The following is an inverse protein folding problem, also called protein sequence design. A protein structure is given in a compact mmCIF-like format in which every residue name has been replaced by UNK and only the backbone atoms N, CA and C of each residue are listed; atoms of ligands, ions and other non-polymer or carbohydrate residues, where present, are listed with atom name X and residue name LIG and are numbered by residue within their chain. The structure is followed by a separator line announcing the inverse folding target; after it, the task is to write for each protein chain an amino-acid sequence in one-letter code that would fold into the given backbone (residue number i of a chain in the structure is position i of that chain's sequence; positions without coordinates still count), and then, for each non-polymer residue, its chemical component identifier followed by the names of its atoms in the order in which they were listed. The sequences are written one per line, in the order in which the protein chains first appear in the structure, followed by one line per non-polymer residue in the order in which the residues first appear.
data_IF_810473778110
#
_entry.id   IF_810473778110
#
_cell.length_a   1.000
_cell.length_b   1.000
_cell.length_c   1.000
_cell.angle_alpha   90.00
_cell.angle_beta   90.00
_cell.angle_gamma   90.00
#
_symmetry.space_group_name_H-M   'P 1'
#
loop_
_entity.id
_entity.type
_entity.pdbx_description
1 polymer ?
#
# COMPACT_ATOMS: atom_id res chain seq x y z
N UNK A 1 -10.43 -22.51 11.19
CA UNK A 1 -11.09 -21.54 10.20
C UNK A 1 -10.06 -21.13 9.28
N UNK A 2 -9.22 -20.63 9.75
CA UNK A 2 -8.01 -20.25 8.97
C UNK A 2 -7.69 -21.41 7.82
N UNK A 3 -7.95 -22.81 8.30
CA UNK A 3 -7.04 -23.89 7.40
C UNK A 3 -7.75 -24.20 6.35
N UNK A 4 -8.94 -23.08 6.23
CA UNK A 4 -9.89 -23.07 4.72
C UNK A 4 -9.08 -22.42 3.73
N UNK A 5 -8.03 -21.83 4.06
CA UNK A 5 -7.24 -20.31 3.02
C UNK A 5 -5.83 -21.39 2.33
N UNK A 6 -5.80 -22.73 2.83
CA UNK A 6 -4.69 -22.93 2.77
C UNK A 6 -4.24 -23.24 0.94
N UNK A 7 -5.24 -23.63 0.16
CA UNK A 7 -5.11 -24.25 -1.20
C UNK A 7 -6.15 -22.74 -1.60
N UNK A 8 -6.49 -21.46 -1.24
CA UNK A 8 -6.96 -20.63 -1.96
C UNK A 8 -5.96 -19.57 -2.61
N UNK A 9 -5.71 -19.37 -3.95
CA UNK A 9 -5.04 -18.41 -4.87
C UNK A 9 -5.38 -16.95 -4.11
N UNK A 10 -3.95 -16.29 -3.48
CA UNK A 10 -3.76 -14.74 -3.03
C UNK A 10 -4.32 -15.11 -1.90
N UNK A 11 -4.07 -15.54 -0.90
CA UNK A 11 -5.34 -15.65 0.21
C UNK A 11 -4.76 -14.55 1.39
N UNK A 12 -3.63 -14.13 1.43
CA UNK A 12 -3.33 -12.91 2.23
C UNK A 12 -3.84 -11.47 1.84
N UNK A 13 -4.67 -12.02 0.60
CA UNK A 13 -5.77 -10.50 0.33
C UNK A 13 -7.08 -10.86 0.39
N UNK A 14 -7.26 -11.99 0.75
CA UNK A 14 -8.49 -12.16 1.23
C UNK A 14 -8.52 -12.86 3.13
N UNK A 15 -7.96 -13.36 3.64
CA UNK A 15 -8.54 -14.37 5.19
C UNK A 15 -8.63 -13.45 5.91
N UNK A 16 -7.77 -12.05 5.96
CA UNK A 16 -8.17 -11.16 7.33
C UNK A 16 -9.31 -10.16 6.97
N UNK A 17 -9.84 -9.87 5.89
CA UNK A 17 -10.81 -8.91 6.32
C UNK A 17 -12.39 -10.43 5.92
N UNK A 18 -12.19 -11.46 5.46
CA UNK A 18 -13.06 -11.81 5.58
C UNK A 18 -13.54 -12.67 7.80
N UNK A 19 -12.17 -12.46 8.23
CA UNK A 19 -12.13 -12.85 9.70
C UNK A 19 -12.93 -11.83 10.24
N UNK A 20 -12.16 -10.56 10.15
CA UNK A 20 -12.91 -9.50 10.96
C UNK A 20 -13.94 -9.24 10.56
N UNK A 21 -14.36 -9.19 9.20
CA UNK A 21 -15.94 -8.73 8.92
C UNK A 21 -16.91 -9.76 9.57
N UNK A 22 -16.40 -10.81 10.06
CA UNK A 22 -17.21 -12.17 10.96
C UNK A 22 -17.08 -11.87 12.21
N UNK A 23 -16.49 -10.91 13.30
CA UNK A 23 -15.80 -10.89 14.37
C UNK A 23 -16.82 -9.86 15.01
N UNK A 24 -17.65 -8.90 14.68
CA UNK A 24 -18.64 -8.44 14.95
C UNK A 24 -17.79 -6.82 15.20
N UNK A 25 -16.48 -6.55 14.95
CA UNK A 25 -15.70 -5.19 15.30
C UNK A 25 -16.30 -4.53 14.81
N UNK A 26 -16.11 -2.83 15.12
CA UNK A 26 -16.43 -1.46 13.86
C UNK A 26 -14.80 -1.71 13.02
N UNK A 27 -15.21 -1.88 11.39
CA UNK A 27 -14.50 -2.26 10.74
C UNK A 27 -13.67 -0.41 9.45
N UNK A 28 -12.68 -0.07 9.42
CA UNK A 28 -12.42 1.44 8.86
C UNK A 28 -12.09 0.84 7.46
N UNK A 29 -13.05 1.05 6.22
CA UNK A 29 -11.75 0.03 4.80
C UNK A 29 -10.84 1.77 4.26
N UNK A 30 -9.80 1.30 5.37
CA UNK A 30 -8.44 2.04 4.79
C UNK A 30 -7.46 1.92 5.55
N UNK A 31 -6.70 0.80 4.65
CA UNK A 31 -5.12 0.55 4.89
C UNK A 31 -4.31 1.84 4.91
N UNK A 32 -4.56 2.61 5.19
CA UNK A 32 -2.98 4.09 5.20
C UNK A 32 -2.22 3.50 4.41
N UNK A 33 -2.08 3.21 3.34
CA UNK A 33 -1.03 3.10 2.03
C UNK A 33 -1.52 3.16 0.60
N UNK A 34 -0.64 4.28 0.74
CA UNK A 34 -0.74 5.18 -0.65
C UNK A 34 -0.31 4.04 -1.69
N UNK A 35 -1.10 3.69 -2.86
CA UNK A 35 -0.30 2.50 -4.00
C UNK A 35 -1.53 3.40 -4.95
N UNK A 36 -0.50 3.25 -6.61
CA UNK A 36 -1.24 4.05 -7.58
C UNK A 36 -1.08 2.58 -8.47
N UNK A 37 -2.29 2.15 -8.73
CA UNK A 37 -3.30 1.36 -9.63
C UNK A 37 -3.59 2.07 -10.90
N UNK A 38 -3.32 2.97 -11.13
CA UNK A 38 -4.09 3.66 -12.56
C UNK A 38 -3.81 3.26 -13.99
N UNK A 39 -2.33 2.85 -13.91
CA UNK A 39 -1.34 2.02 -15.20
C UNK A 39 -1.75 0.64 -15.46
N UNK A 40 -3.47 0.16 -14.27
CA UNK A 40 -3.84 -1.13 -15.29
C UNK A 40 -3.45 -2.75 -15.10
N UNK A 41 -2.01 -2.23 -14.47
CA UNK A 41 -1.33 -3.82 -14.49
C UNK A 41 -1.65 -5.02 -13.55
N UNK A 42 -0.92 -6.01 -13.48
CA UNK A 42 -0.88 -6.99 -12.47
C UNK A 42 0.37 -6.09 -11.12
N UNK A 43 0.56 -5.42 -11.01
CA UNK A 43 1.53 -4.72 -9.93
C UNK A 43 1.08 -3.60 -10.27
N UNK A 44 1.19 -2.49 -8.67
CA UNK A 44 0.90 -1.23 -8.65
C UNK A 44 2.24 -0.55 -9.47
N UNK A 45 1.75 0.55 -10.12
CA UNK A 45 3.08 1.71 -10.59
C UNK A 45 4.09 1.81 -9.82
N UNK A 46 5.60 1.39 -10.00
CA UNK A 46 6.74 2.21 -9.50
C UNK A 46 6.58 3.17 -8.90
N UNK A 47 6.65 4.51 -7.69
CA UNK A 47 6.24 5.39 -7.48
C UNK A 47 7.53 6.68 -8.13
N UNK A 48 7.47 7.58 -8.88
CA UNK A 48 8.70 8.47 -9.11
C UNK A 48 8.85 9.93 -8.10
N UNK A 49 9.63 10.55 -8.49
CA UNK A 49 9.68 12.02 -7.98
C UNK A 49 8.34 12.84 -8.19
N UNK A 50 8.03 12.62 -9.59
CA UNK A 50 6.27 13.34 -10.01
C UNK A 50 5.33 12.70 -9.18
N UNK A 51 5.33 11.69 -8.63
CA UNK A 51 3.91 11.66 -7.71
C UNK A 51 4.63 11.81 -6.15
N UNK A 52 5.36 12.42 -5.68
CA UNK A 52 5.43 12.85 -4.48
C UNK A 52 4.39 14.16 -4.37
N UNK A 53 4.10 14.85 -4.80
CA UNK A 53 3.09 15.74 -4.41
C UNK A 53 1.83 14.95 -4.01
N UNK A 54 1.53 14.43 -4.64
CA UNK A 54 0.38 12.88 -4.44
C UNK A 54 0.11 11.95 -3.27
N UNK A 55 2.23 11.85 -2.98
CA UNK A 55 1.89 10.94 -2.10
C UNK A 55 2.20 11.62 -0.40
N UNK A 56 2.50 13.08 -0.25
CA UNK A 56 2.56 14.08 0.41
C UNK A 56 1.19 14.54 0.78
N UNK A 57 0.35 14.50 -0.47
CA UNK A 57 -0.96 15.25 0.03
C UNK A 57 -2.24 13.87 0.57
N UNK A 58 -1.90 12.85 0.37
CA UNK A 58 -2.49 11.82 1.04
C UNK A 58 -2.71 11.16 2.29
N UNK A 59 -3.42 11.23 3.19
CA UNK A 59 -3.40 10.84 4.56
C UNK A 59 -3.24 9.37 5.05
N UNK A 60 -2.26 8.28 4.25
CA UNK A 60 -1.73 7.44 4.03
C UNK A 60 -0.39 7.33 5.00
N UNK A 61 0.01 6.80 5.93
CA UNK A 61 0.79 6.55 6.58
C UNK A 61 2.27 5.91 5.76
N UNK A 62 2.18 5.24 4.67
CA UNK A 62 3.30 4.48 3.97
C UNK A 62 2.45 4.64 2.45
N UNK A 63 3.72 4.09 1.26
CA UNK A 63 3.47 4.75 0.24
C UNK A 63 4.13 2.89 -0.68
N UNK A 64 3.71 2.71 -2.10
CA UNK A 64 4.37 1.70 -2.63
C UNK A 64 3.81 1.82 -4.03
N UNK A 65 4.87 1.12 -5.14
CA UNK A 65 6.13 0.92 -4.93
C UNK A 65 7.37 1.78 -5.38
N UNK A 66 8.65 1.81 -4.29
CA UNK A 66 9.79 2.54 -4.72
C UNK A 66 10.78 1.37 -5.32
N UNK A 67 11.40 1.65 -6.06
CA UNK A 67 12.65 0.98 -6.52
C UNK A 67 14.12 1.72 -7.23
N UNK A 68 14.93 1.78 -6.45
CA UNK A 68 15.96 2.74 -6.31
C UNK A 68 16.80 2.12 -7.68
N UNK A 69 16.66 1.22 -8.16
CA UNK A 69 17.00 1.39 -9.65
C UNK A 69 16.28 2.04 -10.69
N UNK A 70 14.75 2.15 -10.36
CA UNK A 70 13.96 3.28 -11.33
C UNK A 70 14.05 4.94 -10.87
N UNK A 71 14.20 5.04 -10.09
CA UNK A 71 14.41 6.18 -9.04
C UNK A 71 14.38 6.68 -8.19
N UNK A 72 15.94 6.37 -7.48
CA UNK A 72 16.45 6.49 -6.09
C UNK A 72 16.14 8.34 -5.24
N UNK A 73 15.65 9.20 -6.47
CA UNK A 73 15.15 10.65 -5.83
C UNK A 73 14.13 10.66 -5.55
N UNK A 74 13.04 9.75 -5.45
CA UNK A 74 11.57 9.70 -4.62
C UNK A 74 12.17 9.26 -3.57
N UNK A 75 12.96 8.09 -3.34
CA UNK A 75 12.94 7.73 -1.82
C UNK A 75 13.99 8.66 -1.17
N UNK A 76 14.87 9.43 -2.10
CA UNK A 76 15.70 10.46 -1.17
C UNK A 76 14.35 11.61 -0.36
N UNK A 77 13.96 11.65 -1.63
CA UNK A 77 13.19 13.50 -1.07
C UNK A 77 12.07 12.60 0.01
N UNK A 78 11.42 11.48 -0.36
CA UNK A 78 10.70 11.47 1.31
C UNK A 78 11.49 11.25 2.19
N UNK A 79 12.47 10.17 2.76
CA UNK A 79 13.20 10.41 3.55
C UNK A 79 13.58 11.57 3.99
N UNK A 80 14.40 13.28 3.39
CA UNK A 80 14.10 14.04 4.12
C UNK A 80 13.21 14.69 4.44
N UNK A 81 11.90 14.38 3.83
CA UNK A 81 10.71 15.03 4.19
C UNK A 81 10.34 14.54 5.56
N UNK A 82 10.41 13.49 5.22
CA UNK A 82 10.10 12.75 6.79
C UNK A 82 10.60 12.66 7.82
N UNK A 83 12.16 13.26 7.73
CA UNK A 83 13.19 13.26 8.96
C UNK A 83 12.62 14.40 8.98
N UNK A 84 12.05 15.48 8.70
CA UNK A 84 12.20 16.82 9.25
C UNK A 84 10.85 17.30 10.16
N UNK A 85 9.89 15.89 10.46
CA UNK A 85 8.71 16.21 10.88
C UNK A 85 8.83 15.70 12.52
#
# INVERSE_FOLDING_TARGET
FLKKFDFTHCADEIWLQTVIMNSGLSIKNDYLRYVDWRGGGWSPKVLTVDDVPEILHSNCLFARKFDDKVDEAVITHIYDVTKNE
#
